data_IF_831773586761
#
_entry.id   IF_831773586761
#
_cell.length_a   1.000
_cell.length_b   1.000
_cell.length_c   1.000
_cell.angle_alpha   90.00
_cell.angle_beta   90.00
_cell.angle_gamma   90.00
#
_symmetry.space_group_name_H-M   'P 1'
#
loop_
_entity.id
_entity.type
_entity.pdbx_description
1 polymer ?
#
# COMPACT_ATOMS: atom_id res chain seq x y z
N UNK A 1 -21.68 11.34 3.74
CA UNK A 1 -22.61 11.39 2.94
C UNK A 1 -22.32 11.97 2.06
N UNK A 2 -21.22 13.28 2.74
CA UNK A 2 -21.02 14.42 1.86
C UNK A 2 -19.36 14.29 0.83
N UNK A 3 -18.69 13.28 0.99
CA UNK A 3 -17.66 12.95 0.23
C UNK A 3 -17.63 11.90 -0.61
N UNK A 4 -18.58 11.23 -1.22
CA UNK A 4 -19.14 10.47 -2.32
C UNK A 4 -19.45 11.43 -4.23
N UNK A 5 -20.49 12.89 -3.57
CA UNK A 5 -20.16 13.49 -4.86
C UNK A 5 -19.41 14.83 -5.32
N UNK A 6 -18.66 14.91 -4.60
CA UNK A 6 -17.31 15.45 -5.12
C UNK A 6 -16.54 14.38 -6.41
N UNK A 7 -16.40 13.50 -5.65
CA UNK A 7 -15.62 12.30 -6.17
C UNK A 7 -15.47 11.70 -7.80
N UNK A 8 -17.49 10.90 -7.91
CA UNK A 8 -17.82 10.85 -8.75
C UNK A 8 -17.74 11.86 -10.11
N UNK A 9 -17.32 12.98 -9.84
CA UNK A 9 -17.07 14.10 -11.20
C UNK A 9 -15.81 14.31 -11.35
N UNK A 10 -14.85 13.27 -10.76
CA UNK A 10 -13.61 13.23 -11.32
C UNK A 10 -12.58 11.28 -11.43
N UNK A 11 -14.11 10.63 -11.95
CA UNK A 11 -13.95 9.24 -12.27
C UNK A 11 -13.26 8.72 -11.60
N UNK A 12 -13.40 9.10 -10.27
CA UNK A 12 -12.79 8.34 -8.65
C UNK A 12 -14.13 7.69 -8.36
N UNK A 13 -13.64 5.54 -8.49
CA UNK A 13 -14.58 5.05 -8.04
C UNK A 13 -14.53 5.06 -6.06
N UNK A 14 -14.76 5.35 -5.74
CA UNK A 14 -14.84 4.60 -3.54
C UNK A 14 -15.28 3.42 -4.03
N UNK A 15 -14.66 2.31 -3.96
CA UNK A 15 -15.40 0.62 -3.54
C UNK A 15 -14.89 1.15 -1.98
N UNK A 16 -16.41 0.83 -1.44
CA UNK A 16 -16.34 0.68 -0.07
C UNK A 16 -15.40 -0.55 -0.11
N UNK A 17 -14.42 -0.53 0.72
CA UNK A 17 -13.64 -1.71 1.10
C UNK A 17 -14.13 -3.35 1.48
N UNK A 18 -15.34 -3.52 1.15
CA UNK A 18 -16.03 -4.93 1.45
C UNK A 18 -16.12 -6.43 0.73
N UNK A 19 -15.45 -5.54 -0.77
CA UNK A 19 -15.37 -6.46 -1.78
C UNK A 19 -14.17 -6.56 -2.23
N UNK A 20 -13.03 -7.03 -1.56
CA UNK A 20 -11.61 -7.42 -2.50
C UNK A 20 -12.23 -8.37 -4.03
N UNK A 21 -12.90 -8.69 -3.92
CA UNK A 21 -13.29 -9.11 -5.40
C UNK A 21 -13.95 -7.38 -6.39
N UNK A 22 -14.28 -6.86 -5.99
CA UNK A 22 -14.53 -5.68 -6.87
C UNK A 22 -13.08 -4.40 -7.34
N UNK A 23 -12.14 -4.88 -6.02
CA UNK A 23 -10.64 -4.77 -6.76
C UNK A 23 -9.68 -5.10 -7.71
N UNK A 24 -10.98 -6.50 -7.68
CA UNK A 24 -9.89 -7.17 -8.71
C UNK A 24 -10.79 -7.25 -10.03
N UNK A 25 -12.02 -7.25 -9.65
CA UNK A 25 -12.66 -6.89 -11.49
C UNK A 25 -12.14 -5.81 -11.97
N UNK A 26 -12.07 -4.61 -11.22
CA UNK A 26 -11.51 -2.91 -11.93
C UNK A 26 -10.27 -3.07 -12.29
N UNK A 27 -8.75 -4.24 -11.28
CA UNK A 27 -7.65 -4.25 -12.32
C UNK A 27 -8.10 -5.14 -13.52
N UNK A 28 -8.90 -6.21 -13.34
CA UNK A 28 -9.12 -6.81 -14.75
C UNK A 28 -9.98 -6.13 -16.01
N UNK A 29 -10.73 -4.74 -15.43
CA UNK A 29 -11.26 -4.43 -16.56
C UNK A 29 -9.81 -2.70 -16.86
N UNK A 30 -8.40 -2.97 -16.54
CA UNK A 30 -7.46 -2.09 -16.39
C UNK A 30 -7.72 -0.75 -15.76
N UNK A 31 -8.44 -0.65 -15.01
CA UNK A 31 -8.78 0.66 -14.01
C UNK A 31 -7.48 0.61 -12.87
N UNK A 32 -7.49 1.99 -12.22
CA UNK A 32 -6.19 1.68 -11.29
C UNK A 32 -7.39 2.02 -10.18
N UNK A 33 -6.73 1.23 -8.77
CA UNK A 33 -6.98 1.03 -7.35
C UNK A 33 -5.75 1.51 -6.51
N UNK A 34 -6.64 2.05 -5.78
CA UNK A 34 -5.51 3.04 -4.77
C UNK A 34 -6.04 2.37 -3.59
N UNK A 35 -4.65 2.10 -2.90
CA UNK A 35 -4.75 1.00 -1.34
C UNK A 35 -3.95 1.90 -0.40
N UNK A 36 -4.47 2.08 0.99
CA UNK A 36 -3.27 2.69 1.96
C UNK A 36 -2.69 1.42 2.12
N UNK A 37 -1.31 1.30 1.97
CA UNK A 37 0.05 0.18 2.06
C UNK A 37 0.58 0.54 3.63
N UNK A 38 0.39 1.35 4.57
CA UNK A 38 1.50 1.35 5.14
C UNK A 38 0.74 1.43 6.91
N UNK A 39 -0.60 0.75 6.70
CA UNK A 39 -1.31 0.31 7.92
C UNK A 39 -2.18 -0.99 7.93
N UNK A 40 -1.91 -1.97 8.81
CA UNK A 40 -2.82 -3.08 8.49
C UNK A 40 -4.27 -2.24 9.36
N UNK A 41 -5.18 -2.56 8.98
CA UNK A 41 -6.20 -2.33 9.62
C UNK A 41 -7.13 -3.95 9.60
N UNK A 42 -7.08 -5.00 9.01
CA UNK A 42 -7.50 -5.87 8.72
C UNK A 42 -6.75 -7.09 9.67
N UNK A 43 -7.21 -8.28 9.93
CA UNK A 43 -6.35 -9.86 10.25
C UNK A 43 -5.62 -9.96 9.35
N UNK A 44 -5.34 -9.80 8.24
CA UNK A 44 -4.24 -10.09 7.12
C UNK A 44 -3.20 -9.06 7.02
N UNK A 45 -2.10 -9.56 7.16
CA UNK A 45 -0.50 -8.71 7.14
C UNK A 45 0.59 -9.71 6.92
N UNK A 46 1.81 -9.07 6.08
CA UNK A 46 3.01 -9.84 6.47
C UNK A 46 3.60 -9.46 7.27
N UNK A 47 4.29 -10.51 7.98
CA UNK A 47 5.30 -9.95 9.22
C UNK A 47 6.63 -9.54 8.46
N UNK A 48 6.86 -8.65 8.78
CA UNK A 48 8.37 -8.41 8.35
C UNK A 48 8.92 -6.98 8.82
N UNK A 49 10.32 -7.63 8.74
CA UNK A 49 10.99 -6.44 9.61
C UNK A 49 11.36 -4.89 9.36
N UNK A 50 10.33 -4.04 9.73
CA UNK A 50 10.60 -2.42 9.42
C UNK A 50 11.78 -1.74 10.08
N UNK A 51 12.64 -1.73 9.67
CA UNK A 51 13.76 -0.51 10.32
C UNK A 51 14.30 -1.86 11.59
N UNK A 52 14.25 -2.91 11.53
CA UNK A 52 14.54 -3.79 12.00
C UNK A 52 13.91 -4.68 13.41
N UNK A 53 12.94 -3.66 12.92
CA UNK A 53 11.85 -4.33 14.26
C UNK A 53 10.41 -5.02 13.62
N UNK A 54 9.90 -5.92 13.99
CA UNK A 54 9.20 -6.44 13.23
C UNK A 54 7.31 -5.81 13.14
N UNK A 55 6.82 -6.20 12.26
CA UNK A 55 5.61 -4.86 12.04
C UNK A 55 4.63 -5.82 11.18
N UNK A 56 3.59 -6.05 10.71
CA UNK A 56 2.42 -5.96 10.04
C UNK A 56 1.81 -5.44 8.38
N UNK A 57 2.59 -5.48 7.76
CA UNK A 57 2.15 -4.94 6.45
C UNK A 57 1.24 -5.31 5.86
N UNK A 58 0.45 -4.79 5.30
CA UNK A 58 -0.59 -5.10 4.40
C UNK A 58 -0.09 -5.74 3.27
N UNK A 59 -0.81 -6.84 2.81
CA UNK A 59 -0.70 -7.58 1.74
C UNK A 59 -1.01 -7.45 0.50
N UNK A 60 -2.74 -6.45 0.25
CA UNK A 60 -3.53 -6.19 -0.07
C UNK A 60 -2.73 -5.60 -1.62
N UNK A 61 -1.72 -5.00 -1.74
CA UNK A 61 -1.24 -4.45 -3.22
C UNK A 61 -0.40 -5.52 -3.45
N UNK A 62 0.48 -6.56 -2.59
CA UNK A 62 1.02 -7.50 -3.54
C UNK A 62 0.00 -8.54 -3.91
N UNK A 63 -0.55 -8.81 -2.83
CA UNK A 63 -1.80 -9.86 -3.35
C UNK A 63 -2.58 -9.39 -4.71
N UNK A 64 -3.25 -8.19 -4.94
CA UNK A 64 -3.97 -8.02 -5.89
C UNK A 64 -2.72 -8.11 -7.14
N UNK A 65 -1.54 -7.62 -7.08
CA UNK A 65 -0.37 -7.45 -8.08
C UNK A 65 0.09 -8.88 -8.71
N UNK A 66 0.50 -10.25 -7.77
CA UNK A 66 0.75 -11.42 -8.18
C UNK A 66 -0.69 -11.87 -8.46
N UNK A 67 -2.03 -11.48 -8.18
CA UNK A 67 -3.20 -11.94 -9.27
C UNK A 67 -3.55 -11.67 -10.72
N UNK A 68 -3.59 -10.56 -10.86
CA UNK A 68 -3.64 -10.18 -11.65
C UNK A 68 -2.73 -9.65 -12.77
N UNK A 69 -1.13 -9.65 -12.64
CA UNK A 69 -0.18 -9.69 -13.04
C UNK A 69 -0.10 -8.12 -13.26
N UNK A 70 -0.15 -7.13 -12.22
CA UNK A 70 -0.01 -5.77 -12.83
C UNK A 70 1.22 -5.46 -11.54
N UNK A 71 1.75 -4.33 -12.00
CA UNK A 71 2.52 -3.37 -10.83
C UNK A 71 1.99 -2.32 -9.84
N UNK A 72 3.11 -2.70 -9.02
CA UNK A 72 2.52 -1.82 -7.59
C UNK A 72 3.10 -0.35 -8.39
N UNK A 73 2.60 0.37 -7.89
CA UNK A 73 3.22 2.05 -8.19
C UNK A 73 3.31 2.67 -6.49
N UNK A 74 3.93 2.59 -6.20
CA UNK A 74 4.02 3.38 -4.60
C UNK A 74 3.92 5.03 -4.85
N UNK A 75 3.14 5.46 -4.04
CA UNK A 75 2.71 6.75 -4.16
C UNK A 75 2.92 7.92 -2.62
N UNK A 76 3.28 9.00 -2.45
CA UNK A 76 3.58 9.58 -1.40
C UNK A 76 3.30 11.12 -1.29
N UNK A 77 2.80 11.39 -0.35
CA UNK A 77 1.92 12.95 -0.22
C UNK A 77 2.63 13.36 0.90
N UNK A 78 3.58 14.46 0.37
CA UNK A 78 4.35 15.62 1.34
C UNK A 78 3.72 16.79 0.98
N UNK A 79 3.59 17.39 2.39
CA UNK A 79 3.49 18.27 2.89
C UNK A 79 4.80 19.92 2.83
N UNK A 80 4.22 20.79 1.99
CA UNK A 80 4.89 21.81 1.90
C UNK A 80 5.00 23.01 2.53
N UNK A 81 6.13 23.90 2.10
CA UNK A 81 6.02 24.96 3.62
C UNK A 81 5.16 26.24 3.48
N UNK A 82 4.43 25.85 1.79
CA UNK A 82 3.22 27.14 1.60
C UNK A 82 1.68 26.70 1.76
N UNK A 83 1.73 25.35 2.52
CA UNK A 83 0.77 24.21 2.76
C UNK A 83 0.49 23.95 1.30
N UNK A 84 0.76 24.13 0.45
CA UNK A 84 0.56 22.97 -0.95
C UNK A 84 1.00 21.39 -0.42
N UNK A 85 0.60 20.60 -1.43
CA UNK A 85 0.92 19.15 -1.33
C UNK A 85 1.68 18.78 -2.14
N UNK A 86 2.94 17.81 -2.19
CA UNK A 86 3.31 17.08 -3.70
C UNK A 86 3.25 16.24 -3.59
N UNK A 87 2.44 15.04 -4.19
CA UNK A 87 2.49 14.23 -4.54
C UNK A 87 3.43 13.09 -5.81
N UNK A 88 3.81 12.42 -5.22
CA UNK A 88 5.33 11.89 -5.85
C UNK A 88 4.78 10.27 -6.31
N UNK A 89 4.93 9.88 -7.66
CA UNK A 89 4.97 8.28 -7.70
C UNK A 89 6.08 7.88 -7.78
N UNK A 90 6.54 6.54 -7.26
CA UNK A 90 8.02 6.01 -7.38
C UNK A 90 7.82 4.93 -8.94
N UNK A 91 8.80 4.71 -9.14
CA UNK A 91 8.88 4.08 -10.42
C UNK A 91 8.09 2.20 -10.05
N UNK A 92 7.34 1.88 -10.71
CA UNK A 92 6.35 0.41 -10.64
C UNK A 92 7.79 -0.55 -10.00
N UNK A 93 7.00 -1.01 -8.98
CA UNK A 93 7.63 -2.10 -8.91
C UNK A 93 7.10 -3.46 -9.24
N UNK A 94 7.89 -3.97 -10.11
CA UNK A 94 7.66 -4.89 -11.06
C UNK A 94 7.99 -6.23 -10.44
N UNK A 95 6.98 -7.27 -11.01
CA UNK A 95 7.68 -8.82 -10.81
C UNK A 95 7.41 -9.49 -11.55
N UNK A 96 7.85 -10.56 -11.56
CA UNK A 96 7.36 -12.12 -12.18
C UNK A 96 7.65 -13.54 -11.29
N UNK A 97 6.41 -13.67 -10.98
CA UNK A 97 5.99 -14.91 -10.61
C UNK A 97 6.80 -15.95 -10.84
N UNK A 98 7.56 -16.96 -9.60
CA UNK A 98 8.41 -17.89 -9.93
C UNK A 98 7.48 -19.35 -10.15
N UNK A 99 6.21 -18.77 -9.23
CA UNK A 99 5.24 -19.98 -8.85
C UNK A 99 4.61 -20.55 -7.62
N UNK A 100 6.34 -19.94 -6.33
CA UNK A 100 5.73 -20.33 -5.15
C UNK A 100 5.02 -19.25 -4.33
N UNK A 101 3.83 -19.56 -4.46
CA UNK A 101 3.37 -18.09 -4.06
C UNK A 101 3.49 -17.64 -2.65
N UNK A 102 3.94 -18.31 -1.66
CA UNK A 102 4.20 -17.24 -0.79
C UNK A 102 5.38 -17.20 -0.34
N UNK A 103 6.67 -17.65 -1.29
CA UNK A 103 7.80 -16.88 -1.57
C UNK A 103 7.56 -15.79 -2.26
N UNK A 104 6.84 -15.94 -3.55
CA UNK A 104 6.71 -14.84 -3.80
C UNK A 104 6.05 -13.22 -3.47
N UNK A 105 5.15 -13.90 -2.45
CA UNK A 105 4.30 -12.64 -1.86
C UNK A 105 5.48 -12.66 -0.84
N UNK A 106 6.31 -12.88 -0.12
CA UNK A 106 7.49 -12.41 0.62
C UNK A 106 8.28 -11.22 -0.31
N UNK A 107 8.71 -11.88 -1.21
CA UNK A 107 9.77 -10.99 -2.05
C UNK A 107 8.94 -9.97 -2.73
N UNK A 108 8.02 -9.59 -3.06
CA UNK A 108 6.93 -8.55 -3.29
C UNK A 108 7.12 -7.76 -2.06
N UNK A 109 6.65 -8.06 -0.89
CA UNK A 109 6.35 -7.32 0.34
C UNK A 109 7.85 -6.62 0.62
N UNK A 110 8.92 -7.35 0.74
CA UNK A 110 10.25 -6.53 0.83
C UNK A 110 10.71 -5.82 -0.24
N UNK A 111 10.46 -5.76 -1.55
CA UNK A 111 10.60 -4.53 -2.18
C UNK A 111 9.47 -3.42 -1.63
N UNK A 112 8.53 -3.70 -1.60
CA UNK A 112 7.52 -2.71 -1.43
C UNK A 112 7.98 -2.07 0.09
N UNK A 113 8.31 -2.92 1.12
CA UNK A 113 8.93 -2.43 2.47
C UNK A 113 9.98 -1.28 2.03
N UNK A 114 11.21 -1.61 1.47
CA UNK A 114 12.26 -0.90 0.95
C UNK A 114 11.97 0.57 0.74
N UNK A 115 10.62 0.72 -0.22
CA UNK A 115 10.29 2.23 -0.44
C UNK A 115 9.68 2.68 0.50
N UNK A 116 9.00 1.72 1.67
CA UNK A 116 8.11 2.63 2.41
C UNK A 116 9.73 3.51 3.47
N UNK A 117 10.37 2.48 3.79
CA UNK A 117 11.48 2.85 4.92
C UNK A 117 12.29 4.06 4.02
N UNK A 118 12.33 3.82 2.69
CA UNK A 118 13.21 5.29 2.46
C UNK A 118 12.32 6.44 2.67
N UNK A 119 10.89 6.42 2.37
CA UNK A 119 10.38 7.59 2.94
C UNK A 119 10.08 7.75 3.94
N UNK A 120 9.82 6.95 4.94
CA UNK A 120 9.88 7.17 6.36
C UNK A 120 10.66 7.71 6.91
N UNK A 121 12.26 7.38 6.34
CA UNK A 121 13.64 7.41 6.71
C UNK A 121 14.28 9.14 6.72
N UNK A 122 13.29 9.27 4.98
CA UNK A 122 13.60 11.08 4.44
C UNK A 122 12.58 11.83 5.35
N UNK A 123 11.48 11.69 5.36
CA UNK A 123 10.90 12.23 5.18
C UNK A 123 10.08 11.56 6.83
N UNK A 124 10.29 11.84 8.31
CA UNK A 124 9.83 11.01 9.64
C UNK A 124 8.55 11.77 10.22
N UNK A 125 8.79 13.27 9.92
CA UNK A 125 7.54 14.05 10.63
C UNK A 125 6.26 14.39 9.34
N UNK A 126 6.78 13.61 8.13
CA UNK A 126 5.08 13.52 7.63
C UNK A 126 4.80 11.89 7.72
N UNK A 127 5.45 11.12 8.78
CA UNK A 127 4.94 9.89 8.31
C UNK A 127 3.70 9.92 9.70
N UNK A 128 2.25 9.97 9.63
CA UNK A 128 1.32 9.74 10.32
C UNK A 128 0.73 8.87 11.48
N UNK A 129 1.94 8.54 11.84
CA UNK A 129 1.78 6.82 13.09
C UNK A 129 2.01 7.25 14.29
N UNK A 130 0.37 7.92 14.78
CA UNK A 130 0.23 8.74 16.33
C UNK A 130 -0.47 6.80 17.47
N UNK A 131 0.29 5.53 15.93
CA UNK A 131 -0.15 4.75 17.11
C UNK A 131 1.19 3.52 17.19
N UNK A 132 0.79 2.11 18.00
CA UNK A 132 2.04 1.58 18.00
C UNK A 132 1.27 0.82 16.47
N UNK A 133 2.61 0.57 16.07
CA UNK A 133 3.07 -0.10 14.74
C UNK A 133 3.71 -1.24 14.90
N UNK A 134 4.94 -1.04 15.74
CA UNK A 134 5.59 -2.77 16.10
C UNK A 134 4.92 -3.80 16.86
N UNK A 135 4.78 -4.93 15.65
CA UNK A 135 4.55 -5.98 16.77
C UNK A 135 4.85 -5.99 17.87
N UNK A 136 4.02 -6.72 18.83
CA UNK A 136 4.75 -7.11 20.72
C UNK A 136 5.54 -7.74 19.82
N UNK A 137 6.87 -7.82 20.75
CA UNK A 137 7.81 -9.05 20.54
C UNK A 137 7.06 -10.28 22.26
N UNK A 138 6.61 -10.97 21.82
CA UNK A 138 6.68 -12.52 22.95
C UNK A 138 7.47 -12.15 23.68
N UNK A 139 7.37 -11.78 25.41
CA UNK A 139 8.28 -12.11 25.87
C UNK A 139 8.59 -13.45 26.32
#
# INVERSE_FOLDING_TARGET
MFHSTKRAKRSICIAPCRAARDCLKFLRENKIIALVGDRNFGSKGTLIDLFGLPTYLPEGPAVFSLKVGTPIIPAFVLRNPDDTHTLTFEKPIEFTPTGDKDNDLLELMEKYKLVIEHYIKTYPEHWFMFRKFWAEQEK
#
